data_IF_078903678417
#
_entry.id   IF_078903678417
#
_cell.length_a   1.000
_cell.length_b   1.000
_cell.length_c   1.000
_cell.angle_alpha   90.00
_cell.angle_beta   90.00
_cell.angle_gamma   90.00
#
_symmetry.space_group_name_H-M   'P 1'
#
loop_
_entity.id
_entity.type
_entity.pdbx_description
1 polymer ?
#
# COMPACT_ATOMS: atom_id res chain seq x y z
N UNK A 1 22.93 14.46 -20.48
CA UNK A 1 22.58 13.55 -19.24
C UNK A 1 21.72 13.97 -18.38
N UNK A 2 21.55 15.12 -17.99
CA UNK A 2 20.45 15.57 -17.45
C UNK A 2 19.02 15.10 -17.10
N UNK A 3 18.70 14.59 -18.47
CA UNK A 3 17.63 14.43 -18.99
C UNK A 3 17.12 13.26 -18.91
N UNK A 4 18.05 12.12 -18.98
CA UNK A 4 18.38 10.29 -18.39
C UNK A 4 17.89 10.44 -16.62
N UNK A 5 18.95 11.52 -16.28
CA UNK A 5 18.40 10.51 -14.84
C UNK A 5 17.13 11.49 -13.99
N UNK A 6 16.44 12.38 -14.81
CA UNK A 6 15.56 12.54 -14.55
C UNK A 6 14.46 11.69 -14.91
N UNK A 7 14.30 11.25 -16.19
CA UNK A 7 14.06 9.96 -16.80
C UNK A 7 13.95 8.61 -15.61
N UNK A 8 14.81 8.61 -15.44
CA UNK A 8 15.19 7.27 -14.51
C UNK A 8 14.86 7.25 -12.65
N UNK A 9 14.65 8.69 -12.15
CA UNK A 9 14.29 9.10 -11.23
C UNK A 9 12.67 8.88 -11.63
N UNK A 10 11.49 9.77 -12.20
CA UNK A 10 10.50 9.00 -11.92
C UNK A 10 10.01 8.19 -12.43
N UNK A 11 10.94 6.81 -13.23
CA UNK A 11 10.85 5.67 -12.97
C UNK A 11 10.76 4.84 -11.98
N UNK A 12 11.52 5.68 -11.20
CA UNK A 12 11.60 5.04 -9.99
C UNK A 12 10.85 5.21 -9.13
N UNK A 13 9.89 6.78 -8.98
CA UNK A 13 9.11 6.84 -8.44
C UNK A 13 7.26 6.30 -8.86
N UNK A 14 7.64 5.85 -10.11
CA UNK A 14 6.52 4.75 -10.95
C UNK A 14 6.30 3.88 -10.09
N UNK A 15 7.81 2.70 -10.13
CA UNK A 15 7.86 1.37 -9.61
C UNK A 15 7.22 1.48 -8.40
N UNK A 16 8.23 2.22 -7.34
CA UNK A 16 7.15 2.52 -5.99
C UNK A 16 6.42 2.82 -5.81
N UNK A 17 5.27 3.35 -6.56
CA UNK A 17 4.01 3.67 -6.20
C UNK A 17 3.22 2.44 -6.53
N UNK A 18 3.53 1.93 -7.89
CA UNK A 18 3.13 0.45 -8.48
C UNK A 18 3.37 -0.77 -7.24
N UNK A 19 4.42 -1.02 -6.65
CA UNK A 19 4.59 -1.53 -5.68
C UNK A 19 3.61 -1.29 -4.15
N UNK A 20 3.89 -0.05 -3.69
CA UNK A 20 2.57 0.71 -2.78
C UNK A 20 1.34 -0.27 -2.76
N UNK A 21 0.90 0.11 -4.26
CA UNK A 21 -0.57 -0.24 -4.86
C UNK A 21 -0.66 -1.54 -4.83
N UNK A 22 0.37 -2.14 -4.83
CA UNK A 22 0.40 -3.95 -5.23
C UNK A 22 0.38 -4.54 -3.56
N UNK A 23 1.12 -3.60 -2.69
CA UNK A 23 0.74 -4.20 -1.52
C UNK A 23 -0.60 -4.29 -0.82
N UNK A 24 -1.39 -2.86 -1.23
CA UNK A 24 -2.80 -2.81 -0.74
C UNK A 24 -3.25 -4.05 -1.69
N UNK A 25 -3.22 -4.23 -2.11
CA UNK A 25 -4.20 -5.75 -3.33
C UNK A 25 -3.56 -7.03 -2.66
N UNK A 26 -2.23 -6.97 -1.94
CA UNK A 26 -1.99 -8.62 -1.19
C UNK A 26 -2.36 -8.06 0.27
N UNK A 27 -2.68 -7.01 0.90
CA UNK A 27 -3.41 -6.99 1.93
C UNK A 27 -4.82 -7.27 1.91
N UNK A 28 -5.56 -6.82 1.12
CA UNK A 28 -6.95 -7.22 0.31
C UNK A 28 -7.22 -8.59 0.75
N UNK A 29 -6.47 -9.52 -0.42
CA UNK A 29 -6.37 -10.88 -0.86
C UNK A 29 -5.95 -11.40 0.91
N UNK A 30 -4.98 -11.39 1.52
CA UNK A 30 -5.22 -11.75 3.34
C UNK A 30 -6.08 -11.71 3.73
N UNK A 31 -6.94 -10.34 3.69
CA UNK A 31 -8.01 -10.21 4.76
C UNK A 31 -8.99 -11.18 4.42
N UNK A 32 -9.05 -11.03 2.98
CA UNK A 32 -10.66 -12.05 2.07
C UNK A 32 -10.22 -13.30 2.88
N UNK A 33 -9.18 -13.44 2.29
CA UNK A 33 -9.17 -14.81 3.42
C UNK A 33 -9.02 -15.22 4.96
N UNK A 34 -8.95 -14.07 5.12
CA UNK A 34 -9.18 -13.64 7.29
C UNK A 34 -10.62 -13.95 6.89
N UNK A 35 -11.22 -12.86 6.41
CA UNK A 35 -12.99 -13.14 6.28
C UNK A 35 -13.58 -14.16 5.89
N UNK A 36 -13.17 -14.68 5.49
CA UNK A 36 -13.91 -16.67 4.48
C UNK A 36 -13.62 -17.86 6.02
N UNK A 37 -12.65 -17.97 6.64
CA UNK A 37 -12.17 -18.47 7.57
C UNK A 37 -13.07 -17.68 8.95
N UNK A 38 -13.23 -16.43 9.07
CA UNK A 38 -13.94 -16.26 10.26
C UNK A 38 -15.36 -15.68 10.04
N UNK A 39 -15.80 -16.15 9.03
CA UNK A 39 -17.54 -16.02 8.31
C UNK A 39 -18.38 -17.23 9.72
N UNK A 40 -17.44 -18.29 10.09
CA UNK A 40 -18.10 -19.18 10.79
C UNK A 40 -18.02 -18.63 12.41
N UNK A 41 -17.44 -17.95 13.48
CA UNK A 41 -16.60 -17.50 14.11
C UNK A 41 -17.25 -16.41 15.00
N UNK A 42 -17.34 -15.51 14.22
CA UNK A 42 -17.03 -13.76 14.93
C UNK A 42 -18.70 -13.50 14.68
N UNK A 43 -19.20 -14.23 15.59
CA UNK A 43 -21.00 -13.94 15.85
C UNK A 43 -20.65 -13.10 17.43
N UNK A 44 -21.94 -12.17 17.38
CA UNK A 44 -22.02 -11.75 18.82
C UNK A 44 -23.99 -11.77 19.12
N UNK A 45 -24.25 -12.05 20.16
CA UNK A 45 -25.20 -11.95 20.75
C UNK A 45 -26.38 -10.75 20.27
N UNK A 46 -27.43 -10.97 20.00
CA UNK A 46 -27.86 -9.69 19.80
C UNK A 46 -29.77 -10.06 20.42
N UNK A 47 -30.17 -9.87 21.01
CA UNK A 47 -31.24 -10.43 21.75
C UNK A 47 -30.94 -12.02 22.08
N UNK A 48 -32.14 -12.95 21.23
CA UNK A 48 -31.80 -14.21 21.77
C UNK A 48 -31.54 -15.18 20.23
N UNK A 49 -30.35 -14.13 19.41
CA UNK A 49 -29.86 -14.90 17.96
C UNK A 49 -28.56 -14.17 18.39
N UNK A 50 -27.35 -15.21 17.74
CA UNK A 50 -26.20 -14.93 17.01
C UNK A 50 -26.50 -14.45 15.86
N UNK A 51 -26.00 -13.09 15.93
CA UNK A 51 -25.45 -12.76 14.23
C UNK A 51 -24.07 -12.08 13.80
N UNK A 52 -23.76 -12.29 12.55
CA UNK A 52 -22.49 -11.81 12.07
C UNK A 52 -21.91 -10.36 12.63
N UNK A 53 -20.75 -10.51 13.69
CA UNK A 53 -19.40 -9.09 13.99
C UNK A 53 -19.85 -8.46 12.45
N UNK A 54 -19.58 -8.88 11.29
CA UNK A 54 -19.23 -8.29 10.35
C UNK A 54 -20.01 -8.84 9.27
N UNK A 55 -20.94 -7.73 8.82
CA UNK A 55 -22.22 -8.51 7.71
C UNK A 55 -21.53 -8.60 5.91
N UNK A 56 -20.76 -7.56 6.01
CA UNK A 56 -20.34 -8.08 4.37
C UNK A 56 -18.41 -7.71 4.71
N UNK A 57 -17.43 -7.99 4.03
CA UNK A 57 -16.01 -7.77 3.76
C UNK A 57 -15.68 -6.92 3.76
N UNK A 58 -16.50 -5.32 3.56
CA UNK A 58 -15.75 -4.13 3.53
C UNK A 58 -15.91 -3.29 5.01
N UNK A 59 -17.03 -4.07 6.05
CA UNK A 59 -16.67 -4.04 7.44
C UNK A 59 -15.69 -4.65 7.84
N UNK A 60 -15.34 -5.47 7.81
CA UNK A 60 -14.16 -5.99 8.31
C UNK A 60 -12.73 -5.37 7.80
N UNK A 61 -12.68 -4.67 6.74
CA UNK A 61 -11.23 -4.56 5.37
C UNK A 61 -11.63 -3.25 4.57
N UNK A 62 -11.66 -1.97 4.69
CA UNK A 62 -12.38 -1.26 4.24
C UNK A 62 -10.81 -0.73 2.63
N UNK A 63 -10.78 -1.51 1.49
CA UNK A 63 -9.86 -1.39 0.88
C UNK A 63 -9.73 0.35 0.13
N UNK A 64 -11.11 0.69 0.10
CA UNK A 64 -11.04 2.25 -0.40
C UNK A 64 -10.34 3.16 0.35
N UNK A 65 -10.88 2.69 1.92
CA UNK A 65 -10.10 3.74 2.93
C UNK A 65 -8.30 3.49 2.48
N UNK A 66 -7.99 2.49 2.35
CA UNK A 66 -6.67 2.34 2.39
C UNK A 66 -6.20 2.65 1.53
N UNK A 67 -6.68 2.42 0.54
CA UNK A 67 -5.74 2.96 -0.82
C UNK A 67 -5.81 4.46 -0.64
N UNK A 68 -6.77 5.32 -0.13
CA UNK A 68 -7.12 6.71 0.12
C UNK A 68 -5.56 7.22 1.12
N UNK A 69 -4.85 5.82 2.00
CA UNK A 69 -4.11 5.91 3.00
C UNK A 69 -2.92 6.00 2.26
N UNK A 70 -2.56 5.63 1.72
CA UNK A 70 -1.69 5.01 0.46
C UNK A 70 -1.11 6.02 -0.27
N UNK A 71 -2.59 6.73 -1.02
CA UNK A 71 -2.55 8.30 -1.87
C UNK A 71 -2.40 8.88 -0.80
N UNK A 72 -3.24 9.45 -0.05
CA UNK A 72 -2.96 10.38 0.76
C UNK A 72 -1.41 10.75 1.80
N UNK A 73 -0.63 9.53 1.72
CA UNK A 73 0.78 9.78 2.08
C UNK A 73 1.80 10.03 0.34
N UNK A 74 1.38 9.74 -0.49
CA UNK A 74 2.00 10.42 -1.51
C UNK A 74 2.07 12.34 -1.26
N UNK A 75 1.08 12.58 -1.18
CA UNK A 75 0.80 14.07 -0.66
C UNK A 75 1.86 14.78 0.27
N UNK A 76 2.31 13.67 0.61
CA UNK A 76 3.42 14.15 2.36
C UNK A 76 4.69 14.04 1.66
N UNK A 77 5.17 14.68 1.26
CA UNK A 77 6.74 15.51 0.82
C UNK A 77 7.71 14.19 0.03
N UNK A 78 8.32 14.29 -0.98
CA UNK A 78 9.23 13.59 -1.34
C UNK A 78 10.34 13.94 0.13
N UNK A 79 10.10 12.88 0.91
CA UNK A 79 11.16 13.16 2.24
C UNK A 79 12.95 13.39 2.49
N UNK A 80 13.93 13.89 2.51
CA UNK A 80 14.78 13.88 2.97
C UNK A 80 15.69 12.75 2.62
N UNK A 81 15.34 11.48 3.13
CA UNK A 81 15.45 10.00 3.05
C UNK A 81 15.39 10.24 1.27
N UNK A 82 14.38 10.08 0.40
CA UNK A 82 14.34 10.16 -0.38
C UNK A 82 15.43 11.00 -1.47
N UNK A 83 15.30 11.59 -1.48
CA UNK A 83 16.21 12.79 -1.74
C UNK A 83 17.58 12.50 -2.23
N UNK A 84 18.27 12.13 -0.63
CA UNK A 84 19.01 11.61 -0.17
C UNK A 84 20.04 9.90 -1.01
N UNK A 85 18.81 9.12 -1.45
CA UNK A 85 18.60 7.67 -2.15
C UNK A 85 18.80 8.41 -3.40
N UNK A 86 17.95 8.67 -4.00
CA UNK A 86 17.94 9.92 -5.57
C UNK A 86 19.55 10.00 -5.58
N UNK A 87 20.05 10.74 -4.74
CA UNK A 87 21.59 11.10 -5.24
C UNK A 87 22.73 10.25 -4.68
N UNK A 88 22.24 9.09 -4.02
CA UNK A 88 23.27 8.30 -4.15
C UNK A 88 23.46 7.09 -5.17
N UNK A 89 22.04 6.60 -5.90
CA UNK A 89 22.12 6.31 -6.80
C UNK A 89 22.76 6.86 -8.01
N UNK A 90 22.58 8.30 -8.08
CA UNK A 90 23.41 9.07 -9.37
C UNK A 90 24.99 8.87 -9.26
N UNK A 91 25.70 8.89 -7.96
CA UNK A 91 26.73 8.73 -7.88
C UNK A 91 27.12 7.35 -7.89
N UNK A 92 26.56 6.49 -7.60
CA UNK A 92 26.50 5.48 -8.09
C UNK A 92 26.91 5.06 -9.30
N UNK A 93 25.80 5.59 -10.12
CA UNK A 93 26.09 4.89 -11.47
C UNK A 93 27.20 6.03 -12.06
N UNK A 94 27.70 7.07 -11.59
CA UNK A 94 28.80 7.70 -12.02
C UNK A 94 30.41 7.85 -11.63
N UNK A 95 30.43 6.60 -10.69
CA UNK A 95 31.64 6.46 -10.10
C UNK A 95 32.03 4.40 -10.49
N UNK A 96 31.05 4.05 -11.44
CA UNK A 96 31.68 2.57 -11.79
C UNK A 96 31.75 2.89 -13.17
N UNK A 97 33.44 3.47 -13.16
CA UNK A 97 34.55 3.94 -14.26
C UNK A 97 35.83 2.88 -14.51
#
# INVERSE_FOLDING_TARGET
MQEIELLRLEEYFYRMEAYNLSRVDKERDMHLQAWLNNQVTFTKEQGKKQVPVFKRFEDFFDYEKRLNEVEGKKQGAITPQMRRMARLAAQINNGGG
#
